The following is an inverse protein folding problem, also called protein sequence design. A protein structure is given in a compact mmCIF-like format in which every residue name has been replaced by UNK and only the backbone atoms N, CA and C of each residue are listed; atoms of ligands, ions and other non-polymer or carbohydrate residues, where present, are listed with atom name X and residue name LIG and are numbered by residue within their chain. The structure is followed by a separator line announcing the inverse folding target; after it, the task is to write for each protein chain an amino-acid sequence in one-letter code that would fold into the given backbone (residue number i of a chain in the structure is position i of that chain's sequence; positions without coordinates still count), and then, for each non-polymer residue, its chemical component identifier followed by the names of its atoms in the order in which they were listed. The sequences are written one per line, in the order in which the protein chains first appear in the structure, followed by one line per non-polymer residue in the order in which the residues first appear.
data_IF_344010761089
#
_entry.id   IF_344010761089
#
_cell.length_a   1.000
_cell.length_b   1.000
_cell.length_c   1.000
_cell.angle_alpha   90.00
_cell.angle_beta   90.00
_cell.angle_gamma   90.00
#
_symmetry.space_group_name_H-M   'P 1'
#
loop_
_entity.id
_entity.type
_entity.pdbx_description
1 polymer ?
#
# COMPACT_ATOMS: atom_id res chain seq x y z
N UNK A 1 -23.40 -14.42 2.92
CA UNK A 1 -22.93 -14.12 2.82
C UNK A 1 -22.46 -14.39 3.09
N UNK A 2 -21.79 -13.97 3.02
CA UNK A 2 -21.27 -13.75 3.02
C UNK A 2 -20.16 -14.28 2.49
N UNK A 3 -20.85 -14.50 3.08
CA UNK A 3 -19.61 -14.59 2.24
C UNK A 3 -19.05 -14.33 2.01
N UNK A 4 -19.36 -14.19 2.39
CA UNK A 4 -19.08 -13.47 2.22
C UNK A 4 -17.97 -12.51 2.02
N UNK A 5 -17.18 -12.12 3.64
CA UNK A 5 -16.60 -10.91 3.02
C UNK A 5 -15.15 -11.20 2.34
N UNK A 6 -14.89 -12.05 2.46
CA UNK A 6 -13.53 -12.80 1.70
C UNK A 6 -13.55 -12.53 0.12
N UNK A 7 -14.97 -13.22 -0.48
CA UNK A 7 -15.21 -12.83 -1.79
C UNK A 7 -15.35 -11.92 -2.19
N UNK A 8 -16.05 -10.85 -1.82
CA UNK A 8 -16.30 -9.78 -1.73
C UNK A 8 -14.83 -8.61 -1.83
N UNK A 9 -13.89 -8.68 -1.19
CA UNK A 9 -12.92 -8.23 -1.11
C UNK A 9 -12.11 -8.27 -2.59
N UNK A 10 -12.03 -9.77 -2.63
CA UNK A 10 -11.23 -10.05 -3.72
C UNK A 10 -11.96 -9.72 -5.28
N UNK A 11 -13.55 -9.79 -5.21
CA UNK A 11 -14.01 -9.43 -6.25
C UNK A 11 -13.94 -7.68 -6.62
N UNK A 12 -13.96 -7.06 -5.40
CA UNK A 12 -13.59 -5.25 -5.18
C UNK A 12 -12.15 -5.74 -5.50
N UNK A 13 -10.90 -5.90 -5.62
CA UNK A 13 -9.57 -5.69 -5.71
C UNK A 13 -9.55 -6.20 -7.67
N UNK A 14 -10.55 -7.28 -8.55
CA UNK A 14 -10.19 -7.50 -9.67
C UNK A 14 -11.47 -6.50 -10.60
N UNK A 15 -12.64 -5.95 -10.04
CA UNK A 15 -13.87 -5.45 -10.31
C UNK A 15 -13.50 -4.17 -10.73
N UNK A 16 -11.80 -3.88 -9.74
CA UNK A 16 -12.01 -1.74 -10.27
C UNK A 16 -10.47 -1.93 -10.79
N UNK A 17 -10.17 -2.48 -11.36
CA UNK A 17 -8.86 -2.72 -12.30
C UNK A 17 -7.62 -1.20 -12.23
N UNK A 18 -8.83 0.19 -12.80
CA UNK A 18 -7.77 0.95 -11.98
C UNK A 18 -7.34 1.27 -10.88
N UNK A 19 -8.09 1.11 -10.05
CA UNK A 19 -7.90 1.19 -8.60
C UNK A 19 -6.55 0.85 -7.62
N UNK A 20 -5.81 1.67 -7.42
CA UNK A 20 -4.90 0.58 -7.12
C UNK A 20 -4.47 1.20 -5.04
N UNK A 21 -3.87 0.24 -4.39
CA UNK A 21 -3.76 0.06 -3.20
C UNK A 21 -2.98 1.46 -2.74
N UNK A 22 -3.40 2.14 -2.12
CA UNK A 22 -2.80 3.92 -1.59
C UNK A 22 -2.99 4.00 -0.01
N UNK A 23 -2.04 4.87 0.32
CA UNK A 23 -1.56 5.18 1.47
C UNK A 23 -0.20 4.55 2.68
N UNK A 24 -0.52 4.98 3.59
CA UNK A 24 0.34 3.89 4.51
C UNK A 24 0.21 3.17 5.35
N UNK A 25 1.22 2.29 5.57
CA UNK A 25 1.16 0.69 6.61
C UNK A 25 1.78 0.74 7.62
N UNK A 26 1.39 0.80 8.83
CA UNK A 26 2.69 1.03 9.82
C UNK A 26 2.78 -0.47 10.64
N UNK A 27 3.97 -0.97 10.44
CA UNK A 27 4.08 -2.22 10.83
C UNK A 27 4.20 -2.17 12.44
N UNK A 28 3.82 -3.46 12.99
CA UNK A 28 3.32 -3.80 14.33
C UNK A 28 4.16 -3.54 15.65
N UNK A 29 5.78 -3.15 15.18
CA UNK A 29 6.29 -2.50 16.29
C UNK A 29 6.69 -0.86 15.91
N UNK A 30 6.08 -0.84 15.20
CA UNK A 30 5.73 0.76 14.48
C UNK A 30 7.29 1.23 14.20
N UNK A 31 8.00 0.50 13.93
CA UNK A 31 9.84 1.20 13.26
C UNK A 31 9.33 1.41 11.86
N UNK A 32 8.41 1.16 11.28
CA UNK A 32 8.66 1.11 9.99
C UNK A 32 7.34 1.39 9.54
N UNK A 33 7.10 2.30 8.00
CA UNK A 33 6.00 2.44 7.49
C UNK A 33 6.29 2.24 5.67
N UNK A 34 5.30 1.89 5.62
CA UNK A 34 5.21 1.80 3.60
C UNK A 34 4.44 2.52 3.30
N UNK A 35 4.65 3.51 2.48
CA UNK A 35 3.39 4.27 1.32
C UNK A 35 3.38 3.65 0.37
N UNK A 36 2.53 3.14 -0.15
CA UNK A 36 1.93 2.71 -1.33
C UNK A 36 1.56 3.90 -2.43
N UNK A 37 1.55 4.30 -3.75
CA UNK A 37 1.46 5.47 -4.41
C UNK A 37 1.27 4.84 -6.41
N UNK A 38 0.37 5.31 -6.56
CA UNK A 38 0.39 4.97 -8.14
C UNK A 38 1.39 6.31 -9.17
N UNK A 39 2.29 5.24 -9.52
CA UNK A 39 3.27 6.00 -10.63
C UNK A 39 2.26 6.37 -11.87
N UNK A 40 2.29 7.98 -11.63
CA UNK A 40 1.19 8.74 -12.42
C UNK A 40 1.48 8.44 -13.96
N UNK A 41 2.62 8.10 -14.71
CA UNK A 41 3.19 8.22 -15.27
C UNK A 41 3.04 6.89 -16.09
N UNK A 42 2.56 5.63 -15.52
CA UNK A 42 1.96 4.44 -15.88
C UNK A 42 1.10 5.01 -16.86
N UNK A 43 1.21 3.84 -17.85
CA UNK A 43 0.03 3.68 -18.80
C UNK A 43 -1.18 2.83 -18.48
N UNK A 44 -2.33 3.14 -18.80
CA UNK A 44 -3.80 2.40 -18.22
C UNK A 44 -3.73 0.83 -18.36
N UNK A 45 -2.81 0.48 -19.25
CA UNK A 45 -2.70 -0.91 -18.92
C UNK A 45 -1.85 -1.72 -18.78
N UNK A 46 -0.80 -0.73 -17.89
CA UNK A 46 0.45 -1.34 -17.25
C UNK A 46 0.43 -0.25 -16.40
N UNK A 47 -0.19 -0.62 -15.35
CA UNK A 47 -0.28 0.44 -13.74
C UNK A 47 1.01 0.01 -12.89
N UNK A 48 1.48 0.79 -12.69
CA UNK A 48 3.10 0.49 -12.25
C UNK A 48 2.63 1.45 -10.24
N UNK A 49 2.93 0.71 -9.39
CA UNK A 49 2.59 0.96 -7.94
C UNK A 49 4.05 1.36 -7.25
N UNK A 50 4.04 2.77 -6.70
CA UNK A 50 5.54 2.43 -5.46
C UNK A 50 5.11 2.08 -4.50
N UNK A 51 5.94 1.37 -3.61
CA UNK A 51 5.63 1.06 -2.50
C UNK A 51 7.29 1.59 -1.61
N UNK A 52 7.31 2.65 -1.21
CA UNK A 52 8.30 3.17 -0.69
C UNK A 52 8.60 2.90 1.36
N UNK A 53 9.51 2.44 1.58
CA UNK A 53 9.18 2.18 2.68
C UNK A 53 10.30 2.86 3.65
N UNK A 54 10.28 3.49 4.98
CA UNK A 54 10.23 4.62 5.36
C UNK A 54 10.73 4.32 6.94
N UNK A 55 11.51 4.35 7.52
CA UNK A 55 11.79 4.61 8.97
C UNK A 55 10.54 5.18 9.59
N UNK A 56 10.31 5.08 10.95
CA UNK A 56 9.14 5.72 11.93
C UNK A 56 9.88 5.94 12.85
N UNK A 57 9.16 7.10 13.38
CA UNK A 57 9.51 7.44 14.73
C UNK A 57 8.85 7.31 15.94
N UNK A 58 8.51 7.12 17.08
CA UNK A 58 7.84 7.19 18.23
C UNK A 58 6.49 7.43 18.08
N UNK A 59 6.16 8.21 17.24
CA UNK A 59 4.82 8.76 17.39
C UNK A 59 3.96 8.03 16.20
N UNK A 60 4.80 7.06 15.16
CA UNK A 60 4.34 6.24 14.07
C UNK A 60 3.98 7.71 12.69
N UNK A 61 5.28 8.34 12.98
CA UNK A 61 5.12 9.12 11.61
C UNK A 61 6.74 8.57 10.49
N UNK A 62 6.50 8.99 9.74
CA UNK A 62 7.57 8.86 8.43
C UNK A 62 9.05 9.53 9.14
N UNK A 63 10.48 8.87 9.33
CA UNK A 63 11.18 9.90 9.05
C UNK A 63 12.48 10.17 7.72
N UNK A 64 12.99 8.90 7.80
CA UNK A 64 13.72 9.42 6.55
C UNK A 64 13.34 8.11 5.69
N UNK A 65 13.57 7.73 4.55
CA UNK A 65 12.80 6.53 3.40
C UNK A 65 14.39 5.59 4.02
N UNK A 66 14.34 4.29 3.41
CA UNK A 66 15.09 3.04 3.92
C UNK A 66 15.03 2.55 2.32
N UNK A 67 13.69 2.40 1.40
CA UNK A 67 14.32 1.97 0.08
C UNK A 67 12.50 2.26 -0.40
N UNK A 68 12.95 1.91 -1.67
CA UNK A 68 11.85 1.77 -2.89
C UNK A 68 11.67 0.83 -3.61
N UNK A 69 10.47 0.47 -4.42
CA UNK A 69 10.62 -0.54 -5.41
C UNK A 69 9.03 0.03 -5.93
N UNK A 70 8.97 -0.36 -7.40
CA UNK A 70 7.94 -0.47 -8.03
C UNK A 70 7.35 -1.84 -8.43
N UNK A 71 6.28 -1.90 -8.65
CA UNK A 71 5.84 -3.15 -9.02
C UNK A 71 4.30 -3.13 -9.63
N UNK A 72 3.90 -4.09 -10.15
CA UNK A 72 2.37 -4.35 -11.00
C UNK A 72 1.71 -4.05 -10.17
N UNK A 73 0.56 -3.53 -10.82
CA UNK A 73 -1.22 -3.55 -9.82
C UNK A 73 -1.42 -5.07 -9.14
N UNK A 74 -1.50 -5.51 -9.82
CA UNK A 74 -1.79 -6.95 -9.15
C UNK A 74 -0.91 -7.57 -7.73
N UNK A 75 0.52 -7.70 -8.11
CA UNK A 75 1.89 -7.24 -7.15
C UNK A 75 0.93 -6.61 -6.12
N UNK A 76 1.15 -5.05 -6.57
CA UNK A 76 0.61 -4.29 -5.00
C UNK A 76 -0.74 -4.95 -4.25
N UNK A 77 -1.59 -5.19 -4.81
CA UNK A 77 -2.88 -5.71 -4.06
C UNK A 77 -2.29 -6.97 -3.30
N UNK A 78 -1.44 -7.51 -4.07
CA UNK A 78 -1.28 -8.84 -2.96
C UNK A 78 -0.59 -8.23 -1.75
N UNK A 79 0.73 -7.65 -2.15
CA UNK A 79 1.70 -7.11 -1.04
C UNK A 79 0.59 -6.59 -0.44
N UNK A 80 -0.07 -5.57 -0.35
CA UNK A 80 -0.66 -4.81 0.44
C UNK A 80 -1.85 -5.58 1.57
N UNK A 81 -2.22 -6.47 0.86
CA UNK A 81 -3.29 -7.73 1.65
C UNK A 81 -2.23 -8.51 2.66
N UNK A 82 -0.90 -8.49 2.50
CA UNK A 82 0.20 -9.44 2.87
C UNK A 82 0.57 -8.99 4.00
N UNK A 83 0.95 -7.96 4.01
CA UNK A 83 1.00 -6.88 5.10
C UNK A 83 0.13 -6.84 6.44
N UNK A 84 -1.32 -6.24 5.60
CA UNK A 84 -2.03 -6.18 6.91
C UNK A 84 -2.52 -7.55 7.80
N UNK A 85 -1.69 -8.83 6.65
CA UNK A 85 -2.47 -10.40 7.20
C UNK A 85 -0.92 -10.42 8.77
N UNK A 86 0.10 -9.54 8.06
CA UNK A 86 1.08 -9.73 9.05
C UNK A 86 1.27 -8.99 10.40
N UNK A 87 -0.05 -8.31 10.24
CA UNK A 87 -0.21 -7.11 11.27
C UNK A 87 -0.22 -5.57 11.26
N UNK A 88 0.70 -5.20 10.12
CA UNK A 88 0.27 -3.87 9.75
C UNK A 88 -0.95 -3.31 9.52
N UNK A 89 -0.88 -1.67 9.69
CA UNK A 89 -2.02 -1.33 10.11
C UNK A 89 -1.91 -0.49 9.18
N UNK A 90 -3.40 0.14 8.86
CA UNK A 90 -3.70 1.37 7.87
C UNK A 90 -3.18 3.04 8.71
N UNK A 91 -2.68 3.80 8.22
CA UNK A 91 -2.36 4.90 8.76
C UNK A 91 -2.58 5.81 8.14
N UNK A 92 -3.62 6.90 8.55
CA UNK A 92 -3.74 8.90 7.75
C UNK A 92 -3.11 9.24 7.95
N UNK A 93 -1.58 9.60 7.00
CA UNK A 93 -1.16 10.19 7.36
C UNK A 93 -0.93 11.52 5.88
N UNK A 94 0.14 12.72 6.32
CA UNK A 94 0.11 12.65 4.89
C UNK A 94 1.29 12.70 3.88
N UNK A 95 0.74 12.82 2.76
CA UNK A 95 2.06 12.44 1.93
C UNK A 95 2.78 13.28 1.69
N UNK A 96 3.99 12.94 1.72
CA UNK A 96 5.30 14.14 1.09
C UNK A 96 5.12 14.39 -0.17
N UNK A 97 5.77 15.36 -0.16
CA UNK A 97 5.52 16.56 -1.10
C UNK A 97 6.05 16.05 -2.79
N UNK A 98 7.13 15.38 -2.20
CA UNK A 98 7.76 14.60 -3.31
C UNK A 98 7.16 13.33 -3.88
N UNK A 99 5.88 12.50 -3.24
CA UNK A 99 5.26 11.39 -3.86
C UNK A 99 4.51 11.64 -4.89
#
# INVERSE_FOLDING_TARGET
MALGGVNVWSNFSYGYRNESPSGWLLNPDRSRLILFTRNKKSARNNIRIFAHTYYSNDLGEPTSIKSSSQMHLDDAWDKWHDLQLEGWTFEELELPESA
#
